data_IF_795078642045
#
_entry.id   IF_795078642045
#
_cell.length_a   1.000
_cell.length_b   1.000
_cell.length_c   1.000
_cell.angle_alpha   90.00
_cell.angle_beta   90.00
_cell.angle_gamma   90.00
#
_symmetry.space_group_name_H-M   'P 1'
#
loop_
_entity.id
_entity.type
_entity.pdbx_description
1 polymer ?
#
# COMPACT_ATOMS: atom_id res chain seq x y z
N UNK A 1 6.08 22.81 -8.50
CA UNK A 1 6.26 22.54 -8.68
C UNK A 1 5.42 21.97 -8.84
N UNK A 2 5.46 21.97 -8.21
CA UNK A 2 5.47 21.24 -8.62
C UNK A 2 4.80 20.14 -8.64
N UNK A 3 3.81 19.96 -9.11
CA UNK A 3 3.12 19.51 -8.28
C UNK A 3 3.23 17.84 -9.19
N UNK A 4 4.18 18.00 -7.94
CA UNK A 4 4.28 16.13 -8.15
C UNK A 4 3.39 15.51 -7.74
N UNK A 5 2.90 14.23 -8.00
CA UNK A 5 1.72 13.39 -7.87
C UNK A 5 1.76 13.16 -6.10
N UNK A 6 1.16 13.31 -5.66
CA UNK A 6 1.19 13.16 -4.21
C UNK A 6 0.71 11.87 -3.83
N UNK A 7 1.69 10.82 -3.17
CA UNK A 7 1.11 10.06 -3.15
C UNK A 7 0.36 9.50 -1.93
N UNK A 8 0.25 10.58 -1.07
CA UNK A 8 -0.64 10.79 0.51
C UNK A 8 -2.06 10.65 0.40
N UNK A 9 -2.62 10.12 0.66
CA UNK A 9 -4.11 9.75 0.76
C UNK A 9 -4.40 8.03 0.80
N UNK A 10 -5.41 8.10 1.00
CA UNK A 10 -5.96 6.39 0.88
C UNK A 10 -6.39 5.90 -0.87
N UNK A 11 -5.61 4.68 -0.76
CA UNK A 11 -5.99 3.88 -1.87
C UNK A 11 -6.37 2.50 -1.41
N UNK A 12 -7.31 2.00 -2.63
CA UNK A 12 -8.32 0.95 -2.67
C UNK A 12 -7.26 -0.18 -3.47
N UNK A 13 -6.54 -0.92 -2.95
CA UNK A 13 -5.99 -1.80 -3.21
C UNK A 13 -7.10 -3.18 -4.18
N UNK A 14 -6.71 -2.70 -5.54
CA UNK A 14 -7.57 -3.18 -6.48
C UNK A 14 -7.22 -4.80 -6.88
N UNK A 15 -5.86 -5.36 -6.73
CA UNK A 15 -5.23 -6.73 -7.15
C UNK A 15 -4.25 -6.49 -6.59
N UNK A 16 -3.87 -7.85 -6.75
CA UNK A 16 -2.34 -8.69 -5.48
C UNK A 16 -2.44 -9.79 -6.59
N UNK A 17 -1.12 -9.82 -6.79
CA UNK A 17 -0.68 -10.69 -7.50
C UNK A 17 -0.86 -12.71 -6.26
N UNK A 18 -0.45 -12.58 -5.30
CA UNK A 18 -0.25 -14.15 -4.99
C UNK A 18 -1.85 -14.47 -3.70
N UNK A 19 -2.92 -12.95 -4.09
CA UNK A 19 -4.26 -13.11 -3.82
C UNK A 19 -5.41 -12.95 -4.64
N UNK A 20 -6.52 -13.31 -4.63
CA UNK A 20 -7.19 -13.17 -5.67
C UNK A 20 -8.33 -12.32 -4.80
N UNK A 21 -8.89 -10.97 -5.57
CA UNK A 21 -9.68 -10.20 -4.98
C UNK A 21 -10.54 -10.78 -3.87
N UNK A 22 -11.15 -11.63 -3.67
CA UNK A 22 -12.27 -12.07 -2.89
C UNK A 22 -11.36 -12.02 -1.54
N UNK A 23 -10.38 -13.16 -1.62
CA UNK A 23 -9.40 -12.87 -0.14
C UNK A 23 -8.67 -11.75 0.12
N UNK A 24 -7.83 -10.76 -0.81
CA UNK A 24 -7.87 -9.64 -0.28
C UNK A 24 -9.19 -8.52 0.10
N UNK A 25 -9.93 -8.69 0.10
CA UNK A 25 -11.26 -7.75 0.83
C UNK A 25 -11.64 -8.43 1.95
N UNK A 26 -11.50 -9.71 2.18
CA UNK A 26 -12.04 -10.58 3.26
C UNK A 26 -12.66 -9.90 4.10
N UNK A 27 -12.23 -8.99 5.10
CA UNK A 27 -12.51 -8.21 6.19
C UNK A 27 -13.13 -7.08 5.90
N UNK A 28 -11.97 -6.34 5.18
CA UNK A 28 -12.31 -5.12 4.48
C UNK A 28 -12.12 -4.88 3.29
N UNK A 29 -12.58 -4.01 2.27
CA UNK A 29 -11.92 -3.27 1.36
C UNK A 29 -10.41 -3.48 1.50
N UNK A 30 -9.86 -3.82 0.52
CA UNK A 30 -7.88 -3.67 1.09
C UNK A 30 -7.31 -2.33 0.66
N UNK A 31 -6.73 -1.82 1.24
CA UNK A 31 -6.11 -0.43 1.29
C UNK A 31 -4.82 -0.21 1.41
N UNK A 32 -4.16 0.67 1.11
CA UNK A 32 -2.86 1.77 1.75
C UNK A 32 -3.01 2.56 1.58
N UNK A 33 -2.79 3.33 2.74
CA UNK A 33 -2.96 5.32 2.93
C UNK A 33 -1.34 5.44 3.57
N UNK A 34 -1.07 6.46 3.28
CA UNK A 34 0.20 7.31 2.98
C UNK A 34 -0.36 9.13 4.04
N UNK A 35 0.25 9.05 4.93
CA UNK A 35 -0.21 9.91 5.94
C UNK A 35 0.69 11.51 5.74
N UNK A 36 0.21 12.58 5.43
CA UNK A 36 1.68 13.37 5.49
C UNK A 36 2.86 13.62 6.35
N UNK A 37 2.82 12.97 7.94
CA UNK A 37 3.56 13.12 8.18
C UNK A 37 4.82 11.68 8.13
N UNK A 38 4.38 11.37 6.75
CA UNK A 38 5.40 10.01 6.37
C UNK A 38 5.20 8.69 7.87
N UNK A 39 3.25 9.03 7.85
CA UNK A 39 3.45 7.91 9.13
C UNK A 39 1.75 6.85 7.57
N UNK A 40 1.43 5.92 7.97
CA UNK A 40 0.63 5.44 7.23
C UNK A 40 -0.11 4.10 8.03
N UNK A 41 -0.95 3.34 7.09
CA UNK A 41 -1.67 2.35 7.51
C UNK A 41 -1.71 1.47 6.48
N UNK A 42 -2.13 0.13 6.40
CA UNK A 42 -2.76 -1.10 5.03
C UNK A 42 -3.50 -2.23 5.62
N UNK A 43 -3.98 -2.53 4.94
CA UNK A 43 -5.08 -3.56 5.63
C UNK A 43 -5.52 -4.83 4.31
N UNK A 44 -4.74 -6.08 4.41
CA UNK A 44 -5.67 -6.86 3.41
C UNK A 44 -5.90 -8.47 3.59
N UNK A 45 -6.81 -8.88 3.37
CA UNK A 45 -7.05 -10.25 4.14
C UNK A 45 -7.37 -10.13 5.45
N UNK A 46 -6.57 -10.46 6.55
CA UNK A 46 -6.76 -10.63 7.84
C UNK A 46 -5.77 -9.70 9.00
N UNK A 47 -4.94 -9.02 7.30
CA UNK A 47 -3.50 -8.45 8.23
C UNK A 47 -4.17 -7.03 8.07
N UNK A 48 -3.82 -6.28 9.34
CA UNK A 48 -3.51 -4.82 9.43
C UNK A 48 -2.31 -4.32 9.96
N UNK A 49 -1.95 -3.22 9.51
CA UNK A 49 -0.76 -2.64 10.43
C UNK A 49 -0.50 -1.33 9.72
N UNK A 50 0.59 -1.00 10.65
CA UNK A 50 1.24 0.46 10.55
C UNK A 50 2.50 0.68 9.65
N UNK A 51 2.70 1.89 8.99
CA UNK A 51 4.01 2.04 8.13
C UNK A 51 4.28 3.26 8.41
N UNK A 52 5.77 3.04 7.93
CA UNK A 52 6.29 4.68 7.89
C UNK A 52 7.31 4.37 6.56
N UNK A 53 7.18 5.64 6.10
CA UNK A 53 7.08 5.60 4.66
C UNK A 53 8.23 7.00 4.30
N UNK A 54 8.96 6.90 3.17
CA UNK A 54 10.03 8.21 3.03
C UNK A 54 10.13 8.00 1.67
N UNK A 55 10.34 9.43 0.76
CA UNK A 55 10.73 9.27 -0.65
C UNK A 55 11.55 8.65 -1.03
N UNK A 56 12.07 8.28 -2.25
CA UNK A 56 12.81 7.87 -3.25
C UNK A 56 12.86 7.72 -4.41
N UNK A 57 13.56 7.51 -5.08
CA UNK A 57 13.62 7.68 -6.36
C UNK A 57 14.37 6.47 -7.22
N UNK A 58 14.09 6.38 -8.31
CA UNK A 58 14.56 4.82 -8.91
C UNK A 58 14.48 5.47 -10.44
N UNK A 59 15.29 4.77 -11.31
CA UNK A 59 15.07 5.32 -12.35
C UNK A 59 13.93 5.65 -13.64
N UNK A 60 12.94 4.95 -12.67
CA UNK A 60 11.61 5.03 -13.66
C UNK A 60 10.94 6.88 -13.07
N UNK A 61 11.87 7.44 -11.75
CA UNK A 61 10.73 8.20 -11.13
C UNK A 61 10.57 8.27 -9.88
N UNK A 62 9.63 9.24 -9.44
CA UNK A 62 9.27 9.03 -7.88
C UNK A 62 8.65 7.95 -7.22
N UNK A 63 8.96 7.29 -6.47
CA UNK A 63 8.26 6.58 -5.12
C UNK A 63 8.53 6.75 -4.04
N UNK A 64 8.03 6.14 -3.43
CA UNK A 64 8.40 5.82 -1.99
C UNK A 64 8.76 4.20 -1.76
N UNK A 65 9.52 4.21 -0.48
CA UNK A 65 9.34 2.89 0.05
C UNK A 65 8.97 3.31 1.64
N UNK A 66 8.98 1.93 2.32
CA UNK A 66 8.09 1.69 3.47
C UNK A 66 8.45 0.59 4.09
N UNK A 67 8.48 0.74 5.60
CA UNK A 67 8.98 -0.52 6.37
C UNK A 67 7.15 -0.61 7.20
N UNK A 68 6.86 -1.81 7.59
CA UNK A 68 5.42 -2.33 8.49
C UNK A 68 5.31 -2.96 9.11
N UNK A 69 4.69 -2.75 10.31
CA UNK A 69 4.64 -3.73 10.86
C UNK A 69 3.33 -4.02 12.01
N UNK A 70 2.10 -5.32 11.90
CA UNK A 70 1.22 -5.02 12.51
C UNK A 70 0.74 -6.27 13.32
N UNK A 71 -0.65 -7.42 12.36
CA UNK A 71 -0.59 -8.22 12.95
C UNK A 71 -1.41 -9.61 11.74
N UNK A 72 -1.43 -10.62 11.53
CA UNK A 72 -2.30 -11.46 10.84
C UNK A 72 -2.95 -12.27 11.97
N UNK A 73 -4.14 -12.13 12.09
CA UNK A 73 -4.90 -12.71 13.04
C UNK A 73 -4.69 -13.25 14.25
N UNK A 74 -3.62 -11.96 14.97
CA UNK A 74 -2.98 -11.81 16.11
C UNK A 74 -1.68 -12.60 16.11
N UNK A 75 -1.27 -13.33 15.10
CA UNK A 75 0.43 -12.96 15.12
C UNK A 75 1.02 -11.39 14.42
N UNK A 76 2.15 -11.42 14.85
CA UNK A 76 3.32 -10.07 14.70
C UNK A 76 3.57 -10.87 13.36
N UNK A 77 3.66 -10.01 12.68
CA UNK A 77 4.07 -9.76 11.66
C UNK A 77 4.71 -8.44 10.31
N UNK A 78 5.71 -8.02 10.04
CA UNK A 78 6.31 -6.73 9.54
C UNK A 78 6.56 -7.26 8.09
N UNK A 79 7.21 -6.06 7.86
CA UNK A 79 8.29 -6.26 6.68
C UNK A 79 8.04 -4.64 6.24
N UNK A 80 8.23 -4.46 4.38
CA UNK A 80 8.70 -3.58 3.86
C UNK A 80 8.03 -3.66 2.47
N UNK A 81 8.19 -2.48 1.84
CA UNK A 81 7.72 -2.78 0.61
C UNK A 81 7.64 -0.74 -0.46
N UNK A 82 7.27 -1.25 -0.92
CA UNK A 82 7.71 0.40 -2.17
C UNK A 82 6.30 0.70 -2.86
N UNK A 83 6.04 2.11 -3.75
CA UNK A 83 4.87 2.10 -4.04
C UNK A 83 5.14 3.36 -5.02
N UNK A 84 4.93 3.70 -6.11
CA UNK A 84 4.90 4.60 -7.15
C UNK A 84 3.61 4.59 -8.00
N UNK A 85 3.17 6.12 -8.34
CA UNK A 85 1.98 6.71 -8.99
C UNK A 85 2.55 6.13 -10.15
N UNK A 86 1.70 6.33 -10.70
CA UNK A 86 1.69 5.33 -12.71
C UNK A 86 0.87 6.54 -12.99
N UNK A 87 1.25 6.75 -14.27
CA UNK A 87 0.83 8.27 -15.23
C UNK A 87 -0.79 8.13 -15.03
N UNK A 88 -1.76 7.28 -14.99
CA UNK A 88 -3.06 7.13 -15.15
C UNK A 88 -3.74 7.18 -13.70
N UNK A 89 -3.03 7.84 -12.79
CA UNK A 89 -3.44 8.31 -11.37
C UNK A 89 -3.73 6.67 -10.57
N UNK A 90 -3.52 5.84 -11.16
CA UNK A 90 -3.51 4.52 -10.18
C UNK A 90 -2.44 4.34 -9.14
N UNK A 91 -1.84 3.60 -8.62
CA UNK A 91 -0.61 3.40 -7.51
C UNK A 91 -0.43 1.82 -8.45
N UNK A 92 1.12 1.33 -7.99
CA UNK A 92 1.51 0.14 -8.21
C UNK A 92 2.05 -0.28 -7.10
N UNK A 93 2.78 -1.32 -6.99
CA UNK A 93 3.79 -1.17 -5.53
C UNK A 93 3.86 -2.75 -5.39
N UNK A 94 4.53 -2.56 -4.60
CA UNK A 94 4.72 -4.46 -3.88
C UNK A 94 4.91 -4.67 -2.29
N UNK A 95 4.44 -5.31 -1.29
CA UNK A 95 4.69 -5.65 -0.17
C UNK A 95 5.26 -7.07 0.46
N UNK A 96 6.15 -6.77 0.87
CA UNK A 96 6.59 -7.56 1.85
C UNK A 96 6.44 -8.49 2.71
N UNK A 97 6.66 -9.33 3.26
CA UNK A 97 6.81 -10.04 5.00
C UNK A 97 7.92 -10.59 4.87
N UNK A 98 8.32 -9.90 6.14
CA UNK A 98 9.43 -10.17 6.59
C UNK A 98 9.54 -11.84 7.19
N UNK A 99 11.07 -12.64 6.30
CA UNK A 99 10.82 -13.78 5.93
C UNK A 99 9.98 -14.58 5.82
N UNK A 100 8.97 -14.14 4.65
CA UNK A 100 7.44 -14.18 3.66
C UNK A 100 7.42 -14.31 2.47
N UNK A 101 6.00 -14.33 2.62
CA UNK A 101 5.83 -14.34 1.68
C UNK A 101 6.09 -12.49 0.36
N UNK A 102 5.84 -12.37 -0.71
CA UNK A 102 5.27 -10.85 -0.66
C UNK A 102 4.81 -11.23 -2.09
N UNK A 103 4.24 -9.84 -2.94
CA UNK A 103 3.20 -9.73 -3.72
C UNK A 103 3.00 -8.02 -4.09
N UNK A 104 3.00 -8.26 -5.64
CA UNK A 104 3.18 -7.03 -6.20
C UNK A 104 1.23 -6.41 -5.97
N UNK A 105 1.00 -5.07 -5.93
CA UNK A 105 -0.43 -5.11 -5.78
C UNK A 105 -0.74 -3.51 -6.55
N UNK A 106 -1.62 -3.48 -6.98
CA UNK A 106 -2.49 -1.78 -7.80
C UNK A 106 -3.50 -1.95 -6.61
N UNK A 107 -3.12 -0.66 -7.09
CA UNK A 107 -4.47 -0.01 -6.34
C UNK A 107 -5.20 1.64 -6.86
N UNK A 108 -6.00 2.38 -6.78
CA UNK A 108 -6.56 3.64 -6.83
C UNK A 108 -6.72 4.14 -5.94
N UNK A 109 -7.44 5.76 -6.11
CA UNK A 109 -7.76 6.34 -4.66
C UNK A 109 -8.97 5.59 -4.94
N UNK A 110 -9.47 5.85 -3.19
CA UNK A 110 -10.98 5.89 -2.69
C UNK A 110 -11.28 7.08 -3.23
N UNK A 111 -12.83 6.48 -3.92
CA UNK A 111 -13.28 7.37 -4.58
C UNK A 111 -14.55 7.97 -3.14
N UNK A 112 -14.29 8.88 -2.54
CA UNK A 112 -13.96 9.11 -1.62
C UNK A 112 -15.84 9.97 -1.77
N UNK A 113 -16.53 9.68 -2.31
CA UNK A 113 -17.85 9.91 -2.11
C UNK A 113 -19.07 9.44 -2.00
N UNK A 114 -18.97 9.32 -1.58
CA UNK A 114 -19.29 8.92 -1.73
C UNK A 114 -19.85 9.35 -1.07
N UNK A 115 -20.20 9.01 -0.92
CA UNK A 115 -19.97 9.28 -0.54
C UNK A 115 -20.93 9.00 -0.14
#
# INVERSE_FOLDING_TARGET
MSESTSITGRWRITEMDNWDQDAVDLVQPGFIEFDDDGLGSLGFIVVTGELDWRDAERDGGPRVEFSWQGSDEGDDVSGRGWAAPNPDGTLQGHIYFHLGDDSAFRAKRFSGVVQ
#
